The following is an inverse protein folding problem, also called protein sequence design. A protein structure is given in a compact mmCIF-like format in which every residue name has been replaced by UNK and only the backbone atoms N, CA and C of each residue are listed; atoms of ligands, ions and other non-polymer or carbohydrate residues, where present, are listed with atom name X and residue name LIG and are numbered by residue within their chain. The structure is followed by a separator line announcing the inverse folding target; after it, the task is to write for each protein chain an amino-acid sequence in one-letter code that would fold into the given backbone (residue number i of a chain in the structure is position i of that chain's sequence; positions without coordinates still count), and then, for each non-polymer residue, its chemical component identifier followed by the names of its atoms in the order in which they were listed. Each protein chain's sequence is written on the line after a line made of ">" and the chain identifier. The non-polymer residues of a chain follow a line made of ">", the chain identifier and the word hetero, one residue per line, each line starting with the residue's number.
data_IF_105423572280
#
_entry.id   IF_105423572280
#
_cell.length_a   1.000
_cell.length_b   1.000
_cell.length_c   1.000
_cell.angle_alpha   90.00
_cell.angle_beta   90.00
_cell.angle_gamma   90.00
#
_symmetry.space_group_name_H-M   'P 1'
#
loop_
_entity.id
_entity.type
_entity.pdbx_description
1 polymer ?
#
# COMPACT_ATOMS: atom_id res chain seq x y z
N UNK A 1 -14.52 -2.66 9.79
CA UNK A 1 -13.23 -2.64 9.00
C UNK A 1 -12.29 -2.00 9.58
N UNK A 2 -11.12 -2.49 9.71
CA UNK A 2 -9.77 -1.53 10.33
C UNK A 2 -9.08 -1.10 8.33
N UNK A 3 -8.66 0.30 9.25
CA UNK A 3 -8.08 0.89 7.69
C UNK A 3 -7.13 1.30 7.88
N UNK A 4 -5.88 1.16 7.35
CA UNK A 4 -4.61 1.47 7.20
C UNK A 4 -4.07 1.76 6.07
N UNK A 5 -3.24 2.92 5.91
CA UNK A 5 -2.67 3.79 5.06
C UNK A 5 -0.64 3.74 4.53
N UNK A 6 -0.68 2.86 3.62
CA UNK A 6 0.81 2.82 3.40
C UNK A 6 1.45 3.76 2.23
N UNK A 7 2.30 4.55 2.26
CA UNK A 7 2.99 4.98 1.39
C UNK A 7 4.15 5.13 1.13
N UNK A 8 4.69 4.99 -0.32
CA UNK A 8 5.95 4.66 -0.69
C UNK A 8 6.21 5.20 -1.74
N UNK A 9 7.88 5.68 -1.85
CA UNK A 9 8.24 6.73 -3.09
C UNK A 9 9.07 5.83 -3.65
N UNK A 10 9.58 6.41 -5.26
CA UNK A 10 10.48 5.58 -5.67
C UNK A 10 11.13 6.71 -6.19
N UNK A 11 12.79 6.79 -5.18
CA UNK A 11 13.61 7.88 -4.94
C UNK A 11 14.26 8.12 -6.64
N UNK A 12 14.13 7.11 -7.51
CA UNK A 12 14.91 7.73 -8.60
C UNK A 12 13.81 8.46 -9.88
N UNK A 13 12.69 8.15 -9.47
CA UNK A 13 11.69 9.29 -10.76
C UNK A 13 10.54 9.99 -9.56
N UNK A 14 10.68 9.40 -8.88
CA UNK A 14 10.31 10.84 -7.70
C UNK A 14 8.78 10.01 -7.57
N UNK A 15 8.21 9.12 -8.23
CA UNK A 15 6.82 8.42 -7.96
C UNK A 15 6.56 8.03 -6.51
N UNK A 16 5.11 8.63 -5.94
CA UNK A 16 4.72 7.90 -4.51
C UNK A 16 3.39 7.50 -4.85
N UNK A 17 3.28 6.29 -4.06
CA UNK A 17 1.98 5.79 -3.92
C UNK A 17 1.42 5.85 -2.81
N UNK A 18 0.05 6.11 -2.72
CA UNK A 18 -0.74 5.55 -1.19
C UNK A 18 -1.58 4.68 -1.14
N UNK A 19 -1.18 3.94 -0.81
CA UNK A 19 -2.17 2.70 -0.67
C UNK A 19 -3.49 2.69 0.80
N UNK A 20 -4.61 2.38 0.48
CA UNK A 20 -4.90 2.36 1.41
C UNK A 20 -5.47 0.64 1.59
N UNK A 21 -5.79 -0.28 2.60
CA UNK A 21 -6.02 -1.34 3.01
C UNK A 21 -6.88 -1.43 3.92
N UNK A 22 -8.23 -2.11 3.65
CA UNK A 22 -9.08 -2.71 4.81
C UNK A 22 -8.86 -3.76 5.44
N UNK A 23 -8.57 -4.11 6.71
CA UNK A 23 -9.15 -5.27 7.26
C UNK A 23 -10.48 -5.56 7.92
N UNK A 24 -10.80 -7.05 7.36
CA UNK A 24 -12.08 -7.30 8.33
C UNK A 24 -11.54 -8.67 8.90
N UNK A 25 -12.03 -9.45 10.23
CA UNK A 25 -11.89 -10.32 10.58
C UNK A 25 -10.11 -10.74 10.62
N UNK A 26 -9.27 -10.02 10.37
CA UNK A 26 -7.98 -10.52 9.92
C UNK A 26 -8.28 -10.83 9.08
N UNK A 27 -8.40 -10.04 8.25
CA UNK A 27 -8.20 -10.64 6.51
C UNK A 27 -8.18 -9.43 5.64
N UNK A 28 -7.31 -9.36 4.92
CA UNK A 28 -7.28 -8.40 3.75
C UNK A 28 -8.45 -8.40 3.02
N UNK A 29 -9.26 -7.84 2.94
CA UNK A 29 -10.68 -7.11 2.44
C UNK A 29 -10.50 -6.03 1.56
N UNK A 30 -10.26 -5.41 1.40
CA UNK A 30 -9.98 -4.28 0.20
C UNK A 30 -8.39 -3.65 0.42
N UNK A 31 -8.48 -2.98 -0.80
CA UNK A 31 -7.01 -2.73 -1.31
C UNK A 31 -7.46 -1.05 -2.49
N UNK A 32 -7.67 -0.22 -1.95
CA UNK A 32 -7.50 1.47 -3.14
C UNK A 32 -6.34 1.47 -3.41
N UNK A 33 -5.97 1.92 -4.33
CA UNK A 33 -4.99 2.88 -4.64
C UNK A 33 -5.51 4.42 -4.50
N UNK A 34 -5.51 5.10 -3.31
CA UNK A 34 -6.18 6.38 -3.23
C UNK A 34 -5.22 7.38 -3.77
N UNK A 35 -4.05 7.27 -4.12
CA UNK A 35 -3.07 8.49 -5.12
C UNK A 35 -2.09 7.73 -5.62
N UNK A 36 -1.96 7.34 -7.03
CA UNK A 36 -0.14 7.34 -7.54
C UNK A 36 -0.17 8.52 -7.76
N UNK A 37 0.87 9.67 -7.29
CA UNK A 37 1.57 10.64 -6.90
C UNK A 37 3.06 10.08 -7.85
N UNK A 38 2.51 10.91 -9.16
CA UNK A 38 3.97 10.76 -10.08
C UNK A 38 4.68 11.50 -9.54
N UNK A 39 5.62 11.68 -9.75
CA UNK A 39 6.75 12.85 -9.26
C UNK A 39 6.89 14.12 -9.41
N UNK A 40 5.88 14.50 -10.09
CA UNK A 40 5.73 16.00 -10.60
C UNK A 40 4.12 16.62 -9.85
N UNK A 41 4.34 17.18 -8.60
CA UNK A 41 3.28 18.61 -8.35
C UNK A 41 3.51 19.18 -8.95
N UNK A 42 2.65 19.20 -9.88
CA UNK A 42 1.68 20.25 -11.30
C UNK A 42 1.18 21.54 -10.22
N UNK A 43 1.86 22.54 -9.72
CA UNK A 43 1.16 23.89 -9.68
C UNK A 43 0.46 24.45 -10.64
N UNK A 44 -0.72 24.17 -10.94
CA UNK A 44 -1.67 24.77 -11.78
C UNK A 44 -2.32 26.04 -11.02
N UNK A 45 -1.91 27.36 -11.25
CA UNK A 45 -3.07 28.20 -10.43
C UNK A 45 -3.02 28.35 -9.24
N UNK A 46 -1.97 28.43 -8.73
CA UNK A 46 -1.60 28.13 -7.03
C UNK A 46 -1.95 26.93 -6.17
N UNK A 47 -2.62 26.08 -7.29
CA UNK A 47 -3.11 24.64 -6.67
C UNK A 47 -2.37 23.69 -6.86
N UNK A 48 -1.70 22.68 -5.71
CA UNK A 48 -0.96 21.80 -6.19
C UNK A 48 -1.81 21.03 -6.54
N UNK A 49 -1.25 20.00 -7.99
CA UNK A 49 -2.23 18.89 -8.62
C UNK A 49 -1.57 18.11 -8.54
N UNK A 50 -2.38 17.03 -7.55
CA UNK A 50 -1.68 15.43 -7.97
C UNK A 50 -2.09 14.57 -9.36
N UNK A 51 -0.80 14.63 -10.18
CA UNK A 51 -1.82 13.94 -11.24
C UNK A 51 -1.10 12.69 -11.78
N UNK A 52 -2.24 12.16 -11.69
CA UNK A 52 -1.87 10.45 -12.48
C UNK A 52 -1.18 10.69 -13.72
N UNK A 53 -0.25 10.71 -14.04
CA UNK A 53 0.63 10.53 -15.10
C UNK A 53 1.89 9.66 -14.62
N UNK A 54 2.70 8.77 -15.66
CA UNK A 54 3.70 8.19 -15.69
C UNK A 54 3.77 7.12 -15.25
N UNK A 55 4.13 6.15 -14.15
CA UNK A 55 4.14 4.71 -14.42
C UNK A 55 2.41 3.72 -14.16
N UNK A 56 2.35 4.14 -15.94
CA UNK A 56 1.01 2.97 -15.85
C UNK A 56 1.35 1.06 -15.64
N UNK A 57 2.47 0.83 -14.96
CA UNK A 57 2.98 -0.09 -14.24
C UNK A 57 2.44 0.08 -12.79
N UNK A 58 2.56 0.98 -12.21
CA UNK A 58 2.63 1.16 -10.69
C UNK A 58 0.68 1.03 -10.53
N UNK A 59 0.14 1.64 -11.70
CA UNK A 59 -1.37 1.39 -11.29
C UNK A 59 -1.81 -0.01 -11.76
N UNK A 60 -1.30 -0.92 -12.84
CA UNK A 60 -1.54 -2.09 -13.05
C UNK A 60 -1.12 -2.98 -11.84
N UNK A 61 -0.22 -3.04 -11.25
CA UNK A 61 0.37 -3.43 -9.94
C UNK A 61 -0.20 -2.96 -9.14
N UNK A 62 -0.74 -1.99 -8.51
CA UNK A 62 -1.56 -1.85 -7.64
C UNK A 62 -2.86 -2.70 -7.58
N UNK A 63 -3.74 -2.47 -8.78
CA UNK A 63 -4.87 -3.31 -9.12
C UNK A 63 -4.47 -4.59 -9.19
N UNK A 64 -3.72 -5.05 -9.56
CA UNK A 64 -3.66 -6.51 -9.39
C UNK A 64 -3.05 -7.40 -8.55
N UNK A 65 -2.43 -6.20 -7.02
CA UNK A 65 -2.39 -6.47 -5.73
C UNK A 65 -3.58 -7.43 -5.25
N UNK A 66 -4.20 -6.75 -5.29
CA UNK A 66 -5.31 -7.52 -4.62
C UNK A 66 -5.92 -8.72 -4.60
N UNK A 67 -6.57 -9.04 -6.01
CA UNK A 67 -6.41 -10.78 -5.90
C UNK A 67 -5.45 -11.57 -5.78
N UNK A 68 -4.42 -11.11 -5.74
CA UNK A 68 -3.43 -12.08 -5.24
C UNK A 68 -3.31 -11.20 -3.16
N UNK A 69 -4.08 -10.99 -2.74
CA UNK A 69 -3.77 -10.45 -1.12
C UNK A 69 -4.67 -10.50 -0.71
N UNK A 70 -6.35 -10.99 -1.38
CA UNK A 70 -7.79 -10.93 -0.82
C UNK A 70 -7.58 -11.90 -0.07
N UNK A 71 -8.22 -11.99 0.89
CA UNK A 71 -8.86 -13.09 2.18
C UNK A 71 -7.52 -13.40 2.88
N UNK A 72 -6.55 -12.85 2.46
CA UNK A 72 -5.23 -13.36 3.30
C UNK A 72 -4.87 -13.18 4.75
N UNK A 73 -5.06 -13.39 5.58
CA UNK A 73 -4.61 -12.80 7.08
C UNK A 73 -2.71 -11.69 6.80
N UNK A 74 -2.99 -11.03 7.53
CA UNK A 74 -1.93 -10.10 7.40
C UNK A 74 -0.55 -10.40 7.31
N UNK A 75 -0.33 -11.48 8.32
CA UNK A 75 1.34 -12.17 8.23
C UNK A 75 1.45 -12.70 6.84
N UNK A 76 0.70 -14.02 6.20
CA UNK A 76 0.33 -13.87 4.92
C UNK A 76 0.72 -13.03 3.80
N UNK A 77 -0.46 -11.85 4.01
CA UNK A 77 -0.21 -10.82 3.16
C UNK A 77 1.39 -10.01 3.34
N UNK A 78 1.74 -10.45 4.67
CA UNK A 78 2.97 -9.83 4.31
C UNK A 78 4.10 -10.51 3.43
N UNK A 79 4.19 -11.69 3.46
CA UNK A 79 4.48 -12.52 2.16
C UNK A 79 4.39 -12.27 0.91
N UNK A 80 3.27 -11.92 0.40
CA UNK A 80 3.30 -11.55 -1.14
C UNK A 80 4.66 -10.48 -1.45
N UNK A 81 5.33 -11.26 -2.62
CA UNK A 81 6.42 -11.03 -2.95
C UNK A 81 6.61 -9.93 -4.35
N UNK A 82 7.40 -9.43 -4.42
CA UNK A 82 7.61 -8.69 -6.02
C UNK A 82 7.45 -9.75 -6.75
N UNK A 83 8.16 -10.61 -7.05
CA UNK A 83 7.68 -11.66 -8.11
C UNK A 83 6.53 -12.55 -8.60
N UNK A 84 5.79 -12.47 -7.33
CA UNK A 84 4.21 -12.78 -7.06
C UNK A 84 3.31 -11.51 -8.06
N UNK A 85 3.81 -10.22 -7.57
CA UNK A 85 3.19 -9.16 -7.87
C UNK A 85 3.58 -8.59 -9.75
N UNK A 86 4.65 -9.13 -10.02
CA UNK A 86 5.27 -8.72 -11.20
C UNK A 86 4.30 -9.76 -12.27
N UNK A 87 4.37 -10.73 -11.92
CA UNK A 87 3.54 -12.25 -12.76
C UNK A 87 2.31 -11.82 -12.95
N UNK A 88 1.52 -11.31 -11.67
CA UNK A 88 -0.03 -10.79 -11.81
C UNK A 88 -0.04 -9.52 -12.68
N UNK A 89 0.81 -9.15 -12.91
CA UNK A 89 0.92 -7.36 -13.41
C UNK A 89 0.72 -7.62 -14.72
N UNK A 90 1.54 -8.48 -15.02
CA UNK A 90 1.53 -8.96 -16.73
C UNK A 90 3.03 -8.54 -17.15
N UNK A 91 3.08 -8.04 -18.71
CA UNK A 91 4.24 -7.82 -18.92
C UNK A 91 4.66 -6.39 -18.10
N UNK A 92 5.89 -6.72 -17.55
CA UNK A 92 6.79 -4.99 -16.87
C UNK A 92 7.78 -5.48 -17.69
N UNK A 93 8.27 -4.25 -18.25
CA UNK A 93 9.52 -4.02 -18.49
C UNK A 93 10.53 -4.13 -17.34
N UNK A 94 12.07 -4.38 -17.66
CA UNK A 94 13.11 -4.35 -16.29
C UNK A 94 13.14 -3.05 -15.60
N UNK A 95 12.78 -1.63 -16.36
CA UNK A 95 12.84 -0.32 -16.01
C UNK A 95 11.34 -0.21 -15.42
N UNK A 96 11.17 -0.99 -15.32
CA UNK A 96 9.31 -0.77 -14.81
C UNK A 96 9.39 -1.14 -12.93
N UNK A 97 10.24 -2.17 -13.19
CA UNK A 97 10.38 -3.49 -11.54
C UNK A 97 10.55 -2.39 -10.36
N UNK A 98 10.63 -1.15 -10.57
CA UNK A 98 10.97 0.04 -9.30
C UNK A 98 9.26 0.07 -9.28
N UNK A 99 8.84 0.55 -9.96
CA UNK A 99 7.33 0.76 -9.28
C UNK A 99 6.11 -0.12 -9.34
N UNK A 100 6.49 -1.78 -9.61
CA UNK A 100 6.14 -2.63 -8.74
C UNK A 100 6.75 -2.62 -7.36
N UNK A 101 7.94 -2.78 -6.74
CA UNK A 101 8.47 -2.85 -5.68
C UNK A 101 7.95 -1.52 -4.54
N UNK A 102 7.81 -0.36 -5.50
CA UNK A 102 6.88 0.74 -4.90
C UNK A 102 5.46 0.27 -4.54
N UNK A 103 4.80 -0.23 -5.21
CA UNK A 103 3.50 -1.01 -4.60
C UNK A 103 3.44 -1.64 -3.61
N UNK A 104 4.40 -2.73 -3.65
CA UNK A 104 5.05 -3.84 -2.58
C UNK A 104 4.90 -3.25 -1.11
N UNK A 105 5.81 -2.30 -1.37
CA UNK A 105 6.74 -0.94 -0.24
C UNK A 105 5.29 -0.59 0.18
N UNK A 106 4.33 0.29 -0.21
CA UNK A 106 3.48 1.20 0.49
C UNK A 106 2.33 -0.19 1.09
N UNK A 107 2.06 -1.40 0.34
CA UNK A 107 1.06 -2.41 0.86
C UNK A 107 1.50 -2.56 1.78
N UNK A 108 3.43 -2.82 2.28
CA UNK A 108 3.64 -3.72 3.57
C UNK A 108 3.64 -2.77 5.02
N UNK A 109 3.75 -1.48 4.34
CA UNK A 109 3.47 -0.01 5.43
C UNK A 109 2.36 -0.32 5.73
N UNK A 110 1.33 0.03 5.02
CA UNK A 110 -0.55 0.23 5.82
C UNK A 110 -0.58 -0.92 6.32
N UNK A 111 0.12 -2.52 5.79
CA UNK A 111 -0.24 -3.85 6.47
C UNK A 111 0.58 -3.69 8.14
N UNK A 112 1.77 -2.91 8.44
CA UNK A 112 2.17 -2.80 9.38
C UNK A 112 1.29 -1.45 10.54
N UNK A 113 1.30 -0.33 9.72
CA UNK A 113 0.45 0.29 10.45
C UNK A 113 -0.28 -0.05 10.97
N UNK A 114 -1.61 -1.12 10.68
CA UNK A 114 -2.88 -1.40 10.71
C UNK A 114 -2.15 -2.28 12.50
N UNK A 115 -1.27 -2.96 12.34
CA UNK A 115 -0.85 -4.43 12.97
C UNK A 115 -0.04 -3.52 14.27
N UNK A 116 0.48 -2.52 14.06
CA UNK A 116 0.95 -1.45 15.32
C UNK A 116 -0.30 -0.67 15.76
N UNK A 117 -1.34 -0.03 15.33
CA UNK A 117 -1.84 0.21 15.98
C UNK A 117 -2.82 -1.06 16.58
N UNK A 118 -3.04 -1.87 16.24
CA UNK A 118 -3.93 -2.92 16.67
C UNK A 118 -3.18 -3.19 18.25
N UNK A 119 -2.22 -3.57 18.43
CA UNK A 119 -1.10 -3.49 18.92
C UNK A 119 -0.94 -2.72 20.37
N UNK A 120 -1.14 -1.70 20.21
CA UNK A 120 -1.27 -0.12 20.69
C UNK A 120 -2.82 0.02 21.53
N UNK A 121 -3.94 -0.04 20.74
CA UNK A 121 -5.11 -0.75 21.41
C UNK A 121 -4.89 -1.89 22.64
N UNK A 122 -4.14 -2.80 22.40
CA UNK A 122 -4.09 -3.90 23.24
C UNK A 122 -3.27 -3.55 24.33
N UNK A 123 -2.08 -3.03 24.08
CA UNK A 123 -1.58 -2.44 25.34
C UNK A 123 -1.97 -1.57 25.88
N UNK A 124 -3.32 -0.42 25.99
CA UNK A 124 -3.83 0.59 26.31
C UNK A 124 -4.91 -0.34 27.17
N UNK A 125 -5.50 -1.19 26.97
CA UNK A 125 -6.78 -2.20 27.82
C UNK A 125 -5.95 -2.86 28.35
N UNK A 126 -4.73 -3.52 28.68
CA UNK A 126 -4.55 -4.03 29.65
C UNK A 126 -3.91 -2.98 30.47
N UNK A 127 -3.43 -2.01 30.36
CA UNK A 127 -3.19 -0.86 31.25
C UNK A 127 -4.06 -0.52 32.33
N UNK A 128 -5.37 -0.45 31.38
CA UNK A 128 -6.57 -0.10 32.13
C UNK A 128 -7.05 -1.21 33.35
N UNK A 129 -7.08 -2.45 32.85
CA UNK A 129 -7.11 -3.45 33.34
C UNK A 129 -6.14 -3.79 34.79
N UNK A 130 -4.91 -3.28 34.79
CA UNK A 130 -4.01 -3.73 35.49
C UNK A 130 -4.50 -2.09 37.00
N UNK A 131 -4.85 -1.06 36.45
CA UNK A 131 -5.24 0.27 37.30
C UNK A 131 -6.40 -0.16 38.14
N UNK A 132 -7.00 -0.85 38.16
CA UNK A 132 -8.32 -1.48 39.16
C UNK A 132 -7.56 -1.92 39.98
#
# INVERSE_FOLDING_TARGET
>A
MIKGIGRDANPIDGDRIVLEVGIRDGKVVRIAPEGIILGVMEQVGGITRETFGGCETARRAALALYPLARDLPIEEALTVGVRDLIAATGEVQPEHERCVLTVIGAFRIALINIHVAALAEASVEVKRLRVK
#
